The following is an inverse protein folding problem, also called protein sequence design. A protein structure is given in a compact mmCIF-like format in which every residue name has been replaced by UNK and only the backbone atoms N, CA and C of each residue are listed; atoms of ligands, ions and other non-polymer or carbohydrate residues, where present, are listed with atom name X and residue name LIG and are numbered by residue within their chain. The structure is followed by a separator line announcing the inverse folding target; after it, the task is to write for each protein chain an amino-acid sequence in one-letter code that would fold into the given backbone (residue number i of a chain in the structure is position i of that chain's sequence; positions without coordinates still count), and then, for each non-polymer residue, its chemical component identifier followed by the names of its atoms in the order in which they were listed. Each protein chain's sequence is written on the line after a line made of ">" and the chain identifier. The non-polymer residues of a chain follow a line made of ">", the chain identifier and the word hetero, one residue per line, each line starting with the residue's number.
data_IF_261192377665
#
_entry.id   IF_261192377665
#
_cell.length_a   1.000
_cell.length_b   1.000
_cell.length_c   1.000
_cell.angle_alpha   90.00
_cell.angle_beta   90.00
_cell.angle_gamma   90.00
#
_symmetry.space_group_name_H-M   'P 1'
#
loop_
_entity.id
_entity.type
_entity.pdbx_description
1 polymer ?
#
# COMPACT_ATOMS: atom_id res chain seq x y z
N UNK A 1 3.43 29.36 3.92
CA UNK A 1 4.01 28.17 3.80
C UNK A 1 2.64 27.19 4.19
N UNK A 2 1.49 26.49 3.08
CA UNK A 2 0.55 25.38 3.60
C UNK A 2 1.53 24.17 3.82
N UNK A 3 1.53 23.56 4.94
CA UNK A 3 2.65 22.19 4.97
C UNK A 3 1.83 21.43 3.73
N UNK A 4 2.51 20.63 3.05
CA UNK A 4 2.15 19.59 2.07
C UNK A 4 2.18 18.09 3.24
N UNK A 5 0.42 18.28 3.17
CA UNK A 5 0.20 16.96 3.64
C UNK A 5 0.51 15.81 2.81
N UNK A 6 1.12 14.69 3.03
CA UNK A 6 1.82 14.11 2.69
C UNK A 6 0.67 12.57 2.65
N UNK A 7 0.66 12.24 1.06
CA UNK A 7 -0.34 11.37 1.39
C UNK A 7 -0.03 9.53 1.50
N UNK A 8 -0.79 8.62 2.12
CA UNK A 8 -0.35 7.71 1.87
C UNK A 8 -1.18 6.64 1.12
N UNK A 9 -0.82 5.46 0.77
CA UNK A 9 -1.17 4.57 0.44
C UNK A 9 -1.00 3.21 0.93
N UNK A 10 -1.30 2.33 0.84
CA UNK A 10 -1.02 0.72 1.35
C UNK A 10 -1.67 -0.16 0.53
N UNK A 11 -0.85 -0.95 0.09
CA UNK A 11 -1.65 -1.92 -1.45
C UNK A 11 -1.57 -3.45 -0.19
N UNK A 12 -2.69 -4.01 -0.65
CA UNK A 12 -2.78 -4.95 0.06
C UNK A 12 -3.01 -6.17 -0.28
N UNK A 13 -2.71 -7.44 -0.10
CA UNK A 13 -3.21 -9.04 -0.46
C UNK A 13 -3.19 -9.79 0.63
N UNK A 14 -3.14 -11.11 0.15
CA UNK A 14 -3.39 -12.14 1.26
C UNK A 14 -1.67 -12.72 1.16
N UNK A 15 -0.58 -12.60 0.34
CA UNK A 15 0.47 -12.76 1.05
C UNK A 15 1.43 -12.00 0.79
N UNK A 16 1.29 -10.86 0.09
CA UNK A 16 2.29 -9.65 -0.02
C UNK A 16 3.61 -10.16 -0.77
N UNK A 17 3.19 -11.30 -2.03
CA UNK A 17 4.67 -11.60 -2.86
C UNK A 17 3.82 -10.95 -4.72
N UNK A 18 2.77 -11.00 -4.60
CA UNK A 18 2.50 -11.14 -5.70
C UNK A 18 1.70 -10.12 -6.30
N UNK A 19 0.44 -10.00 -5.89
CA UNK A 19 -0.65 -8.31 -6.37
C UNK A 19 0.23 -7.01 -6.19
N UNK A 20 0.16 -7.01 -4.74
CA UNK A 20 0.38 -5.64 -3.76
C UNK A 20 1.47 -5.22 -4.21
N UNK A 21 3.17 -6.58 -4.41
CA UNK A 21 4.38 -5.84 -4.64
C UNK A 21 4.26 -5.06 -5.99
N UNK A 22 3.71 -5.76 -6.79
CA UNK A 22 3.53 -5.25 -8.09
C UNK A 22 2.74 -3.91 -8.17
N UNK A 23 1.56 -3.76 -7.86
CA UNK A 23 1.04 -2.44 -7.29
C UNK A 23 1.74 -1.59 -6.81
N UNK A 24 2.37 -1.20 -5.68
CA UNK A 24 3.04 -0.95 -5.11
C UNK A 24 4.38 -0.15 -6.12
N UNK A 25 4.93 -1.13 -6.69
CA UNK A 25 6.40 -0.77 -7.87
C UNK A 25 5.59 -0.41 -9.05
N UNK A 26 4.49 -0.26 -9.63
CA UNK A 26 4.03 0.53 -10.31
C UNK A 26 3.56 1.62 -9.86
N UNK A 27 2.60 2.02 -8.53
CA UNK A 27 2.18 3.19 -8.17
C UNK A 27 3.70 4.03 -8.23
N UNK A 28 5.26 3.66 -7.28
CA UNK A 28 5.86 4.00 -7.26
C UNK A 28 6.66 5.29 -8.50
N UNK A 29 6.47 4.02 -9.63
CA UNK A 29 7.14 4.62 -10.84
C UNK A 29 6.03 5.69 -11.01
N UNK A 30 4.86 5.74 -11.25
CA UNK A 30 4.06 6.48 -11.99
C UNK A 30 4.12 7.70 -10.97
N UNK A 31 4.42 7.70 -9.65
CA UNK A 31 4.21 8.93 -8.87
C UNK A 31 5.55 9.74 -9.06
N UNK A 32 6.81 9.02 -9.52
CA UNK A 32 8.29 9.57 -10.30
C UNK A 32 8.08 10.05 -11.38
N UNK A 33 7.08 9.53 -12.86
CA UNK A 33 7.33 10.41 -13.62
C UNK A 33 6.26 11.88 -13.60
N UNK A 34 5.33 11.49 -12.40
CA UNK A 34 4.64 12.56 -12.15
C UNK A 34 5.34 13.58 -11.79
N UNK A 35 6.16 13.33 -10.91
CA UNK A 35 6.76 14.38 -10.20
C UNK A 35 6.78 14.74 -9.17
N UNK A 36 5.84 13.39 -8.06
CA UNK A 36 5.08 13.79 -7.10
C UNK A 36 5.26 12.98 -6.08
N UNK A 37 6.38 12.15 -6.30
CA UNK A 37 6.67 10.75 -5.39
C UNK A 37 6.73 11.18 -4.30
N UNK A 38 7.52 12.47 -3.90
CA UNK A 38 7.85 13.16 -2.34
C UNK A 38 6.45 13.42 -1.69
N UNK A 39 5.58 13.71 -2.15
CA UNK A 39 4.55 13.65 -2.20
C UNK A 39 2.99 12.55 -1.07
N UNK A 40 4.28 11.50 -1.19
CA UNK A 40 3.64 10.06 -1.28
C UNK A 40 4.05 9.23 -0.36
N UNK A 41 3.78 8.42 0.70
CA UNK A 41 3.62 7.55 1.82
C UNK A 41 3.35 6.23 0.85
N UNK A 42 4.55 5.16 0.15
CA UNK A 42 3.74 4.35 -0.98
C UNK A 42 4.32 2.87 0.18
N UNK A 43 3.92 2.19 0.47
CA UNK A 43 4.09 0.66 0.93
C UNK A 43 3.15 -0.41 0.43
N UNK A 44 3.39 -1.73 0.92
CA UNK A 44 2.40 -2.92 0.85
C UNK A 44 2.50 -3.61 1.77
N UNK A 45 1.44 -4.62 2.13
CA UNK A 45 1.19 -5.37 3.07
C UNK A 45 0.47 -6.68 2.60
N UNK A 46 0.47 -7.68 3.38
CA UNK A 46 0.20 -9.00 3.34
C UNK A 46 -1.30 -8.95 4.93
N UNK A 47 -2.50 -9.47 4.35
CA UNK A 47 -3.42 -10.25 5.56
C UNK A 47 -2.57 -11.30 6.11
N UNK A 48 -2.10 -11.99 5.55
CA UNK A 48 -1.61 -13.75 6.34
C UNK A 48 0.02 -13.19 6.71
N UNK A 49 0.57 -14.40 7.56
CA UNK A 49 1.29 -14.28 8.22
C UNK A 49 2.62 -15.13 6.89
N UNK A 50 2.12 -15.61 6.03
CA UNK A 50 2.71 -16.81 5.55
C UNK A 50 3.96 -17.05 4.82
N UNK A 51 4.47 -15.44 4.27
CA UNK A 51 5.69 -15.15 3.37
C UNK A 51 6.32 -14.38 3.93
N UNK A 52 6.28 -14.13 5.06
CA UNK A 52 6.81 -12.88 6.23
C UNK A 52 7.84 -12.51 5.30
N UNK A 53 8.87 -11.94 5.04
CA UNK A 53 10.41 -11.71 5.07
C UNK A 53 10.86 -12.35 3.35
N UNK A 54 9.99 -13.26 2.62
CA UNK A 54 9.60 -13.79 1.08
C UNK A 54 9.73 -12.54 0.69
N UNK A 55 10.72 -12.83 -0.87
CA UNK A 55 10.78 -12.11 -2.13
C UNK A 55 9.62 -12.07 -2.57
N UNK A 56 8.87 -10.87 -3.75
CA UNK A 56 7.84 -10.74 -4.44
C UNK A 56 8.08 -12.09 -5.50
N UNK A 57 7.35 -13.01 -5.78
CA UNK A 57 7.18 -14.21 -6.76
C UNK A 57 7.88 -13.18 -7.77
N UNK A 58 8.90 -14.93 -8.58
CA UNK A 58 9.92 -14.46 -9.50
C UNK A 58 8.93 -13.64 -10.76
N UNK A 59 7.68 -14.67 -10.87
CA UNK A 59 6.91 -14.08 -12.44
C UNK A 59 6.22 -12.63 -12.50
N UNK A 60 6.33 -12.07 -11.15
CA UNK A 60 5.79 -11.06 -10.84
C UNK A 60 7.32 -10.00 -11.02
N UNK A 61 7.93 -10.60 -10.97
CA UNK A 61 9.18 -9.44 -10.83
C UNK A 61 9.88 -9.55 -12.40
N UNK A 62 9.96 -10.35 -13.12
CA UNK A 62 9.59 -10.61 -14.66
C UNK A 62 8.94 -9.59 -15.02
N UNK A 63 7.30 -9.46 -14.83
CA UNK A 63 6.67 -9.02 -14.96
C UNK A 63 7.18 -7.34 -15.23
N UNK A 64 7.55 -7.07 -13.79
CA UNK A 64 7.96 -5.95 -13.36
C UNK A 64 9.04 -5.22 -14.76
N UNK A 65 10.03 -6.11 -14.59
CA UNK A 65 11.28 -6.01 -15.33
C UNK A 65 11.34 -5.15 -16.80
N UNK A 66 10.08 -6.59 -17.48
CA UNK A 66 9.29 -6.66 -18.98
C UNK A 66 8.55 -4.90 -18.73
N UNK A 67 8.36 -4.27 -18.20
CA UNK A 67 7.99 -3.25 -17.89
C UNK A 67 8.84 -2.15 -17.41
N UNK A 68 9.63 -2.24 -17.68
CA UNK A 68 10.76 -1.61 -17.22
C UNK A 68 11.11 -0.76 -15.87
N UNK A 69 10.63 -1.91 -14.63
CA UNK A 69 10.50 -1.25 -13.15
C UNK A 69 11.02 -2.56 -12.41
N UNK A 70 11.59 -2.20 -11.19
CA UNK A 70 12.30 -3.51 -10.16
C UNK A 70 11.65 -2.81 -8.91
N UNK A 71 11.56 -3.98 -8.22
CA UNK A 71 11.35 -4.35 -6.86
C UNK A 71 12.27 -4.71 -5.97
N UNK A 72 12.73 -4.55 -4.77
CA UNK A 72 13.17 -4.87 -3.66
C UNK A 72 12.87 -5.28 -2.30
N UNK A 73 10.81 -5.18 -2.22
CA UNK A 73 10.28 -5.41 -1.53
C UNK A 73 10.37 -6.59 -0.87
N UNK A 74 10.20 -6.98 0.47
CA UNK A 74 10.26 -8.03 1.55
C UNK A 74 8.83 -8.39 1.94
N UNK A 75 8.01 -9.44 2.20
CA UNK A 75 7.05 -9.60 2.16
C UNK A 75 6.59 -9.32 3.68
N UNK A 76 5.84 -8.32 4.00
CA UNK A 76 5.30 -8.30 5.90
C UNK A 76 3.92 -8.22 6.06
N UNK A 77 3.17 -8.73 7.33
CA UNK A 77 2.18 -8.62 7.00
C UNK A 77 1.72 -7.42 7.98
N UNK A 78 0.84 -6.50 7.53
CA UNK A 78 -0.18 -5.47 8.17
C UNK A 78 -0.31 -6.12 9.35
N UNK A 79 0.65 -4.53 10.26
CA UNK A 79 -0.05 -4.97 11.74
C UNK A 79 -0.79 -4.34 12.14
N UNK A 80 -1.97 -4.47 13.42
CA UNK A 80 -3.58 -3.37 13.79
C UNK A 80 -2.49 -2.17 14.53
N UNK A 81 -1.43 -2.72 15.16
CA UNK A 81 -0.68 -1.83 15.94
C UNK A 81 0.17 -0.34 15.62
N UNK A 82 0.22 -0.68 14.19
CA UNK A 82 1.16 0.05 13.69
C UNK A 82 0.20 1.55 13.47
N UNK A 83 1.40 2.84 14.20
CA UNK A 83 0.56 3.73 14.26
C UNK A 83 0.43 4.45 12.90
N UNK A 84 -0.08 3.98 11.48
CA UNK A 84 -0.94 4.47 10.97
C UNK A 84 -2.27 5.56 10.97
N UNK A 85 -1.73 6.47 12.11
CA UNK A 85 -2.69 6.99 12.53
C UNK A 85 -3.36 8.12 11.39
N UNK A 86 -4.81 7.56 11.32
CA UNK A 86 -5.94 8.75 11.19
C UNK A 86 -5.67 9.95 10.22
N UNK A 87 -4.58 9.85 9.45
CA UNK A 87 -4.32 10.75 8.59
C UNK A 87 -5.64 10.37 7.38
N UNK A 88 -6.57 10.77 7.44
CA UNK A 88 -7.50 11.49 6.59
C UNK A 88 -7.86 11.01 5.11
N UNK A 89 -6.71 10.23 4.51
CA UNK A 89 -6.59 9.56 2.91
C UNK A 89 -6.40 8.09 2.95
N UNK A 90 -6.51 7.74 3.87
CA UNK A 90 -5.69 6.03 3.68
C UNK A 90 -6.80 5.09 2.50
N UNK A 91 -6.25 5.25 1.28
CA UNK A 91 -6.90 4.46 0.34
C UNK A 91 -6.67 2.92 0.57
N UNK A 92 -7.17 2.13 1.36
CA UNK A 92 -6.69 0.98 1.15
C UNK A 92 -7.29 -0.15 0.21
N UNK A 93 -6.39 -0.26 -0.63
CA UNK A 93 -6.64 -0.93 -2.15
C UNK A 93 -6.52 -2.63 -1.66
N UNK A 94 -7.78 -3.19 -1.70
CA UNK A 94 -7.66 -4.51 -1.65
C UNK A 94 -7.35 -5.00 -3.28
N UNK A 95 -6.62 -5.79 -3.84
CA UNK A 95 -6.93 -6.17 -5.00
C UNK A 95 -7.44 -7.65 -5.10
N UNK A 96 -8.55 -7.86 -4.62
CA UNK A 96 -9.65 -9.04 -4.99
C UNK A 96 -10.12 -9.10 -6.05
N UNK A 97 -9.93 -9.70 -7.03
CA UNK A 97 -10.26 -10.15 -8.73
C UNK A 97 -10.32 -8.86 -9.57
N UNK A 98 -9.87 -9.12 -10.58
CA UNK A 98 -9.33 -8.22 -11.65
C UNK A 98 -10.73 -7.27 -11.83
N UNK A 99 -10.30 -6.11 -11.57
CA UNK A 99 -10.91 -4.91 -12.28
C UNK A 99 -12.35 -3.90 -11.32
N UNK A 100 -12.22 -4.15 -10.01
CA UNK A 100 -12.01 -3.28 -8.90
C UNK A 100 -11.75 -2.78 -7.97
N UNK A 101 -11.35 -1.77 -8.13
CA UNK A 101 -10.42 -0.33 -7.08
C UNK A 101 -11.43 -0.07 -6.32
N UNK A 102 -11.97 -1.09 -5.28
CA UNK A 102 -12.47 -0.21 -4.24
C UNK A 102 -11.72 0.48 -3.41
N UNK A 103 -12.08 1.54 -3.34
CA UNK A 103 -11.30 2.57 -2.41
C UNK A 103 -12.39 2.35 -0.93
N UNK A 104 -11.53 1.86 0.02
CA UNK A 104 -12.29 1.88 1.55
C UNK A 104 -12.08 3.32 2.19
N UNK A 105 -12.82 4.26 2.07
CA UNK A 105 -13.23 5.27 3.13
C UNK A 105 -13.47 4.95 4.04
N UNK A 106 -12.86 4.74 5.97
CA UNK A 106 -13.55 4.09 6.57
C UNK A 106 -13.95 5.77 6.99
N UNK A 107 -15.39 5.48 7.27
CA UNK A 107 -16.43 6.61 8.12
C UNK A 107 -15.06 7.39 9.63
N UNK A 108 -15.02 8.68 9.50
CA UNK A 108 -14.04 8.81 10.81
C UNK A 108 -15.08 7.90 12.04
N UNK A 109 -14.36 7.12 12.58
CA UNK A 109 -14.38 6.63 14.01
C UNK A 109 -15.15 7.97 14.66
N UNK A 110 -16.44 7.55 15.45
CA UNK A 110 -16.96 8.77 16.66
C UNK A 110 -15.82 8.43 17.79
N UNK A 111 -15.32 9.85 18.04
CA UNK A 111 -14.30 9.89 18.88
C UNK A 111 -14.99 9.15 20.41
N UNK A 112 -14.34 8.68 21.33
CA UNK A 112 -14.62 8.44 22.41
C UNK A 112 -15.11 9.41 22.80
N UNK A 113 -16.53 9.24 23.12
CA UNK A 113 -17.07 9.80 24.64
C UNK A 113 -16.57 10.10 26.47
N UNK A 114 -15.79 10.74 26.45
CA UNK A 114 -15.19 10.63 27.72
C UNK A 114 -16.22 11.12 28.32
N UNK A 115 -17.02 9.90 29.24
CA UNK A 115 -18.14 10.39 30.49
C UNK A 115 -17.01 10.06 31.32
N UNK A 116 -16.95 11.28 32.30
CA UNK A 116 -16.15 12.03 33.77
C UNK A 116 -17.67 10.92 34.67
#
# INVERSE_FOLDING_TARGET
>A
MAGSSSKSVLFVCLGNICRSPIAEAVFRKMATEAGVVDKWVIDSGATSDWNIGSSPDARGLACLRNHGTETSHRARQVQPDVPWLFLTSLSFVCMSEVGKMISYRHPPALAPTLSI
#
